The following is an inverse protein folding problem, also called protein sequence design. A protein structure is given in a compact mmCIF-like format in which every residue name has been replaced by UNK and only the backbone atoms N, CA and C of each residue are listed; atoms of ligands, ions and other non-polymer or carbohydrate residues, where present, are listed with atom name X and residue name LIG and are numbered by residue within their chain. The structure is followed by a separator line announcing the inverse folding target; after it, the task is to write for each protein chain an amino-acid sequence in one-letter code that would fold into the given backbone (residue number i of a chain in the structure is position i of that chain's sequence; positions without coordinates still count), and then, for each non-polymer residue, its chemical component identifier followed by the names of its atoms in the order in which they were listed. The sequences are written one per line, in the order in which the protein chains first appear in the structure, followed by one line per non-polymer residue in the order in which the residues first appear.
data_IF_304513990827
#
_entry.id   IF_304513990827
#
_cell.length_a   1.000
_cell.length_b   1.000
_cell.length_c   1.000
_cell.angle_alpha   90.00
_cell.angle_beta   90.00
_cell.angle_gamma   90.00
#
_symmetry.space_group_name_H-M   'P 1'
#
loop_
_entity.id
_entity.type
_entity.pdbx_description
1 polymer ?
#
# COMPACT_ATOMS: atom_id res chain seq x y z
N UNK A 1 26.09 -11.62 13.35
CA UNK A 1 27.00 -10.99 11.90
C UNK A 1 25.54 -11.14 11.14
N UNK A 2 24.67 -11.91 11.04
CA UNK A 2 23.37 -12.16 10.57
C UNK A 2 22.31 -11.50 11.50
N UNK A 3 22.50 -11.01 12.54
CA UNK A 3 21.93 -9.80 13.37
C UNK A 3 21.84 -8.53 12.84
N UNK A 4 23.41 -8.18 12.20
CA UNK A 4 23.83 -6.92 11.38
C UNK A 4 22.84 -6.62 10.42
N UNK A 5 22.88 -8.06 9.74
CA UNK A 5 21.93 -7.75 8.17
C UNK A 5 20.47 -7.95 8.34
N UNK A 6 20.22 -8.61 8.86
CA UNK A 6 18.60 -8.44 9.57
C UNK A 6 18.74 -6.81 9.69
N UNK A 7 19.20 -6.55 10.96
CA UNK A 7 19.06 -5.11 11.05
C UNK A 7 18.82 -3.87 9.93
N UNK A 8 19.70 -4.07 8.52
CA UNK A 8 20.05 -3.36 7.70
C UNK A 8 18.85 -3.46 7.05
N UNK A 9 18.37 -5.24 6.49
CA UNK A 9 16.99 -5.02 5.63
C UNK A 9 15.95 -4.63 6.08
N UNK A 10 15.61 -4.66 7.66
CA UNK A 10 14.66 -3.96 8.20
C UNK A 10 14.48 -2.71 8.02
N UNK A 11 15.62 -1.83 8.43
CA UNK A 11 15.91 -0.79 7.98
C UNK A 11 15.31 -0.23 6.65
N UNK A 12 16.16 -0.83 5.33
CA UNK A 12 15.79 -0.84 3.89
C UNK A 12 14.24 -0.92 3.89
N UNK A 13 13.85 -2.02 4.29
CA UNK A 13 12.16 -2.43 4.55
C UNK A 13 11.44 -1.04 4.93
N UNK A 14 11.32 -1.06 5.71
CA UNK A 14 11.14 0.78 6.22
C UNK A 14 10.93 1.37 5.34
N UNK A 15 11.98 1.85 5.16
CA UNK A 15 12.25 3.65 4.05
C UNK A 15 11.66 2.86 2.91
N UNK A 16 12.16 1.67 2.31
CA UNK A 16 11.11 1.14 1.35
C UNK A 16 9.57 1.27 0.90
N UNK A 17 9.16 1.01 2.59
CA UNK A 17 7.43 1.52 2.74
C UNK A 17 6.94 2.84 2.57
N UNK A 18 8.01 3.84 3.66
CA UNK A 18 7.72 5.12 3.34
C UNK A 18 7.58 5.69 2.25
N UNK A 19 8.89 5.35 1.37
CA UNK A 19 8.96 5.10 -0.13
C UNK A 19 7.72 4.87 -0.78
N UNK A 20 6.91 3.87 -1.03
CA UNK A 20 5.76 3.57 -1.40
C UNK A 20 4.57 4.61 -1.03
N UNK A 21 4.63 4.43 0.40
CA UNK A 21 3.39 5.46 1.14
C UNK A 21 3.27 7.14 0.16
N UNK A 22 4.51 7.67 0.64
CA UNK A 22 4.63 8.54 0.06
C UNK A 22 4.04 8.86 -1.59
N UNK A 23 4.21 7.76 -2.62
CA UNK A 23 4.15 7.68 -4.21
C UNK A 23 2.26 7.42 -4.22
N UNK A 24 1.56 7.00 -3.11
CA UNK A 24 0.57 6.51 -2.75
C UNK A 24 -0.22 8.36 -2.86
N UNK A 25 0.34 9.21 -1.49
CA UNK A 25 -0.36 10.53 -1.29
C UNK A 25 -0.31 11.11 -2.44
N UNK A 26 1.01 10.98 -3.24
CA UNK A 26 0.94 11.97 -4.44
C UNK A 26 1.02 11.57 -5.73
N UNK A 27 0.29 10.78 -5.83
CA UNK A 27 -0.83 9.83 -6.52
C UNK A 27 -2.27 10.13 -6.46
N UNK A 28 -2.37 10.16 -5.43
CA UNK A 28 -4.24 10.79 -4.82
C UNK A 28 -3.98 12.13 -5.27
N UNK A 29 -2.82 12.70 -5.07
CA UNK A 29 -3.38 14.53 -5.29
C UNK A 29 -3.56 14.58 -6.54
N UNK A 30 -3.08 14.19 -6.99
CA UNK A 30 -3.50 14.11 -9.13
C UNK A 30 -4.22 13.03 -9.44
N UNK A 31 -6.10 13.45 -9.53
CA UNK A 31 -7.10 12.30 -9.73
C UNK A 31 -7.30 12.30 -11.20
N UNK A 32 -6.71 11.17 -12.06
CA UNK A 32 -7.04 11.16 -13.28
C UNK A 32 -5.60 10.81 -14.14
N UNK A 33 -4.58 11.29 -13.81
CA UNK A 33 -3.24 10.65 -14.07
C UNK A 33 -3.12 9.16 -13.78
N UNK A 34 -2.97 8.17 -14.44
CA UNK A 34 -2.77 7.04 -14.33
C UNK A 34 -1.36 6.66 -13.21
N UNK A 35 -1.04 7.22 -13.34
CA UNK A 35 0.55 7.50 -12.71
C UNK A 35 0.96 8.54 -11.76
N UNK A 36 1.71 8.58 -11.15
CA UNK A 36 2.49 10.10 -10.47
C UNK A 36 3.05 10.82 -11.94
N UNK A 37 2.72 11.99 -11.85
CA UNK A 37 2.75 12.94 -13.11
C UNK A 37 4.19 13.33 -13.45
N UNK A 38 5.04 13.19 -12.87
CA UNK A 38 6.68 13.10 -12.73
C UNK A 38 7.27 11.63 -12.55
N UNK A 39 6.86 10.84 -12.22
CA UNK A 39 7.53 9.71 -12.20
C UNK A 39 7.42 8.62 -13.49
N UNK A 40 5.84 8.93 -13.50
CA UNK A 40 5.31 8.14 -14.56
C UNK A 40 5.11 6.37 -14.21
N UNK A 41 5.14 6.06 -12.84
CA UNK A 41 4.90 4.96 -12.04
C UNK A 41 3.49 4.96 -11.95
N UNK A 42 2.44 4.02 -11.99
CA UNK A 42 1.77 3.99 -10.91
C UNK A 42 1.74 2.97 -9.93
N UNK A 43 1.57 3.62 -9.25
CA UNK A 43 2.24 2.69 -7.46
C UNK A 43 0.88 2.02 -6.86
N UNK A 44 -0.69 3.35 -7.02
CA UNK A 44 -1.95 2.69 -6.31
C UNK A 44 -2.40 1.37 -7.13
N UNK A 45 -2.40 1.41 -8.71
CA UNK A 45 -2.41 0.25 -9.73
C UNK A 45 -1.47 -1.09 -9.08
N UNK A 46 -0.23 -1.24 -9.04
CA UNK A 46 0.44 -2.16 -8.19
C UNK A 46 0.30 -2.82 -7.03
N UNK A 47 -0.41 -1.64 -5.68
CA UNK A 47 -0.68 -1.94 -4.80
C UNK A 47 -1.83 -3.12 -4.59
N UNK A 48 -2.92 -2.25 -5.55
CA UNK A 48 -4.47 -2.97 -5.79
C UNK A 48 -4.30 -3.79 -6.44
N UNK A 49 -2.93 -4.20 -7.46
CA UNK A 49 -3.18 -5.45 -8.27
C UNK A 49 -2.78 -6.60 -7.43
N UNK A 50 -1.92 -6.30 -6.41
CA UNK A 50 -1.29 -6.98 -5.56
C UNK A 50 -2.23 -8.05 -4.51
N UNK A 51 -2.79 -6.72 -3.64
CA UNK A 51 -4.38 -6.77 -2.96
C UNK A 51 -5.20 -7.79 -3.88
N UNK A 52 -5.85 -7.43 -5.12
CA UNK A 52 -6.63 -8.41 -5.82
C UNK A 52 -6.37 -9.64 -5.55
N UNK A 53 -4.95 -10.10 -5.92
CA UNK A 53 -4.23 -11.58 -6.22
C UNK A 53 -4.44 -12.29 -4.69
N UNK A 54 -4.30 -11.53 -3.66
CA UNK A 54 -4.51 -12.15 -2.30
C UNK A 54 -5.49 -12.70 -1.94
N UNK A 55 -7.11 -11.49 -3.00
CA UNK A 55 -8.01 -11.27 -1.94
C UNK A 55 -9.32 -12.61 -2.66
N UNK A 56 -8.83 -13.26 -3.22
CA UNK A 56 -9.80 -13.95 -4.38
C UNK A 56 -11.24 -13.80 -4.02
N UNK A 57 -12.08 -13.82 -5.18
CA UNK A 57 -13.23 -14.51 -4.94
C UNK A 57 -14.07 -13.51 -3.99
N UNK A 58 -13.58 -12.20 -3.97
CA UNK A 58 -14.67 -11.41 -3.18
C UNK A 58 -14.31 -11.19 -1.62
N UNK A 59 -13.34 -11.79 -0.93
CA UNK A 59 -12.95 -12.03 -0.01
C UNK A 59 -12.19 -10.27 0.59
N UNK A 60 -11.56 -9.65 -0.38
CA UNK A 60 -11.09 -8.23 -0.31
C UNK A 60 -12.87 -7.37 0.04
N UNK A 61 -13.68 -7.86 -0.30
CA UNK A 61 -14.85 -6.95 0.18
C UNK A 61 -15.22 -7.36 1.36
N UNK A 62 -15.42 -8.45 1.65
CA UNK A 62 -15.58 -9.01 3.49
C UNK A 62 -14.54 -7.85 4.32
N UNK A 63 -13.10 -7.83 4.07
CA UNK A 63 -12.38 -7.13 4.89
C UNK A 63 -12.81 -5.88 4.94
N UNK A 64 -13.12 -5.30 3.85
CA UNK A 64 -13.10 -3.70 3.96
C UNK A 64 -14.68 -3.62 5.00
N UNK A 65 -15.66 -4.65 4.50
CA UNK A 65 -16.72 -4.23 5.73
C UNK A 65 -16.10 -4.20 6.89
N UNK A 66 -15.40 -5.36 7.51
CA UNK A 66 -14.67 -5.53 8.46
C UNK A 66 -13.86 -4.11 9.42
N UNK A 67 -13.42 -3.38 8.17
CA UNK A 67 -12.45 -2.44 8.70
C UNK A 67 -13.52 -1.45 8.98
N UNK A 68 -14.37 -0.96 8.20
CA UNK A 68 -15.58 -0.03 8.60
C UNK A 68 -16.13 -0.13 9.61
N UNK A 69 -16.50 -1.49 10.21
CA UNK A 69 -17.54 -2.09 11.64
C UNK A 69 -16.63 -1.32 12.33
N UNK A 70 -15.21 -1.72 11.97
CA UNK A 70 -13.78 -1.53 13.27
C UNK A 70 -13.57 0.03 13.55
N UNK A 71 -13.77 0.46 12.45
CA UNK A 71 -14.27 2.56 12.69
C UNK A 71 -15.28 2.47 13.36
N UNK A 72 -16.18 2.23 13.45
CA UNK A 72 -17.73 2.10 13.58
C UNK A 72 -17.72 2.19 14.99
N UNK A 73 -17.31 1.15 15.24
CA UNK A 73 -17.59 0.21 16.63
C UNK A 73 -16.20 1.14 17.29
N UNK A 74 -15.84 1.56 17.22
CA UNK A 74 -14.40 2.44 17.49
C UNK A 74 -14.90 3.79 18.16
N UNK A 75 -16.07 4.54 17.65
CA UNK A 75 -16.93 5.32 17.67
C UNK A 75 -17.85 5.60 18.88
#
# INVERSE_FOLDING_TARGET
MLDKAVGWMRSLTEAGIALIALGVVLQILWPGSASVPFIGLDIVGNVLALVKSLGGEGLMGLIAVWVLWGIYNRG
#
